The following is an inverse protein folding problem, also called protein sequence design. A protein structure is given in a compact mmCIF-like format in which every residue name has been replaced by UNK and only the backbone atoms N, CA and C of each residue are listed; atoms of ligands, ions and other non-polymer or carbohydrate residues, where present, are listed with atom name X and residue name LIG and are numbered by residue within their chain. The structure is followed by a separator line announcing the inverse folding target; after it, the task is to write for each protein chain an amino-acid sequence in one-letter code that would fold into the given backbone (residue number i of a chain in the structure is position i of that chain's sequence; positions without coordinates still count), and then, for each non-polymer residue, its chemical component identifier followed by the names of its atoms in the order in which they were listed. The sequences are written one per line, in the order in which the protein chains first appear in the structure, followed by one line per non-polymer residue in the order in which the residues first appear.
data_IF_744526962698
#
_entry.id   IF_744526962698
#
_cell.length_a   1.000
_cell.length_b   1.000
_cell.length_c   1.000
_cell.angle_alpha   90.00
_cell.angle_beta   90.00
_cell.angle_gamma   90.00
#
_symmetry.space_group_name_H-M   'P 1'
#
loop_
_entity.id
_entity.type
_entity.pdbx_description
1 polymer ?
#
# COMPACT_ATOMS: atom_id res chain seq x y z
N UNK A 1 -33.26 10.33 22.46
CA UNK A 1 -32.14 9.77 23.43
C UNK A 1 -31.24 9.35 22.50
N UNK A 2 -32.11 8.15 21.93
CA UNK A 2 -31.45 6.99 20.61
C UNK A 2 -30.46 8.38 19.58
N UNK A 3 -30.40 9.41 18.97
CA UNK A 3 -29.32 10.34 17.61
C UNK A 3 -28.92 10.03 18.85
N UNK A 4 -28.61 10.79 20.59
CA UNK A 4 -27.47 11.51 20.97
C UNK A 4 -26.44 10.22 21.15
N UNK A 5 -27.00 9.17 21.72
CA UNK A 5 -26.43 7.94 21.85
C UNK A 5 -26.07 7.17 20.55
N UNK A 6 -25.91 7.34 19.43
CA UNK A 6 -25.24 7.15 18.21
C UNK A 6 -24.68 8.44 18.13
N UNK A 7 -24.23 9.65 18.33
CA UNK A 7 -23.17 11.00 18.34
C UNK A 7 -22.39 10.74 19.64
N UNK A 8 -22.75 10.00 21.01
CA UNK A 8 -21.67 9.43 21.76
C UNK A 8 -20.56 8.60 21.49
N UNK A 9 -21.34 7.45 20.09
CA UNK A 9 -20.85 6.30 20.04
C UNK A 9 -21.10 5.34 20.68
N UNK A 10 -22.59 5.58 21.54
CA UNK A 10 -22.90 4.10 22.98
C UNK A 10 -24.20 2.95 21.59
N UNK A 11 -23.35 2.67 20.49
CA UNK A 11 -24.25 2.14 19.34
C UNK A 11 -25.31 0.49 19.87
N UNK A 12 -25.18 0.36 21.31
CA UNK A 12 -25.87 -0.74 21.69
C UNK A 12 -27.08 -0.42 22.00
N UNK A 13 -27.23 0.81 23.10
CA UNK A 13 -28.38 1.40 23.37
C UNK A 13 -28.93 2.69 22.34
N UNK A 14 -28.25 3.20 22.07
CA UNK A 14 -29.06 3.91 20.40
C UNK A 14 -29.47 2.88 19.32
N UNK A 15 -29.15 1.69 19.14
CA UNK A 15 -30.19 0.14 18.51
C UNK A 15 -31.48 0.16 19.65
N UNK A 16 -30.95 -0.29 20.89
CA UNK A 16 -31.98 -0.35 21.38
C UNK A 16 -33.48 0.77 21.07
N UNK A 17 -32.72 2.06 21.61
CA UNK A 17 -33.89 3.06 21.84
C UNK A 17 -34.67 3.42 20.63
N UNK A 18 -33.86 3.06 19.03
CA UNK A 18 -34.22 3.40 17.95
C UNK A 18 -34.97 2.78 17.73
N UNK A 19 -35.04 1.23 18.04
CA UNK A 19 -35.82 0.16 17.38
C UNK A 19 -37.16 0.29 18.49
N UNK A 20 -37.15 0.60 19.73
CA UNK A 20 -38.40 0.92 20.86
C UNK A 20 -39.08 2.02 19.91
N UNK A 21 -38.30 3.00 19.43
CA UNK A 21 -39.05 4.24 18.98
C UNK A 21 -39.74 3.97 17.47
N UNK A 22 -39.14 3.57 16.18
CA UNK A 22 -39.49 2.69 15.37
C UNK A 22 -41.24 1.96 15.62
N UNK A 23 -41.28 1.12 16.70
CA UNK A 23 -42.40 0.14 16.67
C UNK A 23 -43.29 1.19 17.15
N UNK A 24 -42.98 2.21 17.62
CA UNK A 24 -44.35 3.46 18.45
C UNK A 24 -44.87 4.70 17.67
N UNK A 25 -43.45 5.18 16.89
CA UNK A 25 -44.15 6.75 16.01
C UNK A 25 -44.64 5.81 14.85
N UNK A 26 -46.01 7.13 14.66
CA UNK A 26 -46.78 6.56 13.31
C UNK A 26 -46.07 7.74 11.91
N UNK A 27 -45.21 8.73 12.66
CA UNK A 27 -44.92 9.71 11.63
C UNK A 27 -43.69 9.31 11.01
N UNK A 28 -44.37 9.11 9.46
CA UNK A 28 -42.86 8.95 8.05
C UNK A 28 -42.00 9.48 8.42
N UNK A 29 -41.31 10.77 8.95
CA UNK A 29 -40.22 11.74 8.91
C UNK A 29 -39.65 10.79 10.21
N UNK A 30 -39.87 10.82 11.21
CA UNK A 30 -39.64 10.08 12.36
C UNK A 30 -38.96 8.67 12.03
N UNK A 31 -39.58 8.12 11.31
CA UNK A 31 -39.31 6.26 11.24
C UNK A 31 -38.31 6.59 10.34
N UNK A 32 -38.09 7.74 9.35
CA UNK A 32 -37.00 7.41 8.51
C UNK A 32 -35.83 7.86 9.15
N UNK A 33 -36.04 8.98 9.90
CA UNK A 33 -34.83 9.47 10.41
C UNK A 33 -34.31 8.13 11.80
N UNK A 34 -35.09 8.02 12.48
CA UNK A 34 -35.07 6.79 13.59
C UNK A 34 -34.28 5.33 13.13
N UNK A 35 -34.74 5.04 11.57
CA UNK A 35 -34.34 3.62 10.74
C UNK A 35 -33.00 4.06 10.15
N UNK A 36 -32.68 5.25 9.64
CA UNK A 36 -31.45 5.61 9.01
C UNK A 36 -30.37 5.98 10.32
N UNK A 37 -30.55 6.63 11.28
CA UNK A 37 -29.69 6.26 12.91
C UNK A 37 -29.50 5.15 13.51
N UNK A 38 -30.45 4.13 13.25
CA UNK A 38 -30.27 2.34 13.71
C UNK A 38 -29.50 1.77 12.62
N UNK A 39 -29.47 2.70 11.40
CA UNK A 39 -28.88 1.66 10.24
C UNK A 39 -26.87 1.73 10.89
N UNK A 40 -26.84 3.08 10.92
CA UNK A 40 -25.54 3.65 12.12
C UNK A 40 -24.71 2.89 12.57
N UNK A 41 -25.72 2.65 13.89
CA UNK A 41 -25.63 2.34 14.73
C UNK A 41 -24.78 0.58 14.65
N UNK A 42 -25.97 -0.54 14.05
CA UNK A 42 -25.71 -1.37 13.38
C UNK A 42 -24.71 -1.59 13.00
N UNK A 43 -24.39 -0.38 11.78
CA UNK A 43 -22.91 -0.78 11.14
C UNK A 43 -21.87 -0.55 11.67
N UNK A 44 -21.86 0.53 12.68
CA UNK A 44 -20.88 0.59 13.82
C UNK A 44 -20.44 -0.88 14.53
N UNK A 45 -21.44 -1.42 14.85
CA UNK A 45 -21.22 -2.72 15.64
C UNK A 45 -21.20 -3.70 14.73
N UNK A 46 -21.25 -3.99 12.95
CA UNK A 46 -20.53 -4.98 12.15
C UNK A 46 -21.71 -5.67 11.91
N UNK A 47 -22.74 -5.20 12.89
CA UNK A 47 -23.92 -6.20 12.40
C UNK A 47 -24.70 -5.17 11.07
N UNK A 48 -24.67 -6.03 10.18
CA UNK A 48 -24.73 -5.99 8.40
C UNK A 48 -26.29 -6.33 8.45
N UNK A 49 -26.71 -7.15 8.72
CA UNK A 49 -28.36 -7.54 8.70
C UNK A 49 -28.80 -6.46 9.27
N UNK A 50 -28.84 -6.69 10.42
CA UNK A 50 -30.20 -5.51 11.32
C UNK A 50 -29.85 -4.17 10.58
N UNK A 51 -28.31 -3.51 9.94
CA UNK A 51 -28.09 -2.58 9.41
C UNK A 51 -29.62 -2.76 8.21
N UNK A 52 -29.11 -3.59 7.36
CA UNK A 52 -29.70 -3.64 5.77
C UNK A 52 -31.27 -3.42 6.19
N UNK A 53 -31.61 -4.29 7.45
CA UNK A 53 -33.18 -4.13 7.95
C UNK A 53 -33.64 -2.90 8.19
N UNK A 54 -32.81 -2.21 8.91
CA UNK A 54 -32.70 -0.74 9.57
C UNK A 54 -33.08 0.10 7.98
N UNK A 55 -32.10 0.08 7.28
CA UNK A 55 -32.53 1.09 5.79
C UNK A 55 -33.59 0.52 4.76
N UNK A 56 -33.95 -0.84 5.03
CA UNK A 56 -35.20 -1.22 4.42
C UNK A 56 -36.55 -0.54 5.09
N UNK A 57 -36.77 -0.28 6.21
CA UNK A 57 -37.85 0.43 7.07
C UNK A 57 -37.65 2.15 7.11
N UNK A 58 -36.14 2.52 6.81
CA UNK A 58 -36.57 3.72 6.25
C UNK A 58 -36.72 3.69 5.05
N UNK A 59 -36.25 3.16 3.75
CA UNK A 59 -36.90 3.05 2.69
C UNK A 59 -38.15 3.17 2.38
N UNK A 60 -38.86 1.84 3.15
CA UNK A 60 -40.01 2.15 3.18
C UNK A 60 -41.13 3.24 3.30
N UNK A 61 -40.63 3.50 4.77
CA UNK A 61 -41.10 4.56 5.51
C UNK A 61 -41.01 6.39 4.85
N UNK A 62 -39.75 6.26 3.33
CA UNK A 62 -40.38 7.45 2.75
C UNK A 62 -40.82 7.64 1.91
N UNK A 63 -41.66 6.74 1.41
CA UNK A 63 -43.05 6.53 0.35
C UNK A 63 -43.24 7.61 -0.81
N UNK A 64 -43.60 8.41 -1.48
CA UNK A 64 -43.39 9.37 -2.42
C UNK A 64 -42.83 10.42 -2.10
N UNK A 65 -42.52 10.83 -0.62
CA UNK A 65 -41.32 12.47 -0.30
C UNK A 65 -40.11 11.93 -0.88
N UNK A 66 -39.84 13.11 -2.02
CA UNK A 66 -38.16 13.25 -2.44
C UNK A 66 -37.51 13.21 -1.76
N UNK A 67 -37.34 14.05 -0.63
CA UNK A 67 -36.50 14.19 0.05
C UNK A 67 -35.99 13.61 0.90
N UNK A 68 -37.02 12.36 1.65
CA UNK A 68 -37.21 11.67 2.59
C UNK A 68 -36.16 10.64 1.75
N UNK A 69 -36.60 9.94 0.62
CA UNK A 69 -35.69 8.94 -0.47
C UNK A 69 -34.19 9.13 -0.89
N UNK A 70 -34.15 11.03 -1.22
CA UNK A 70 -32.76 11.02 -1.26
C UNK A 70 -31.95 11.10 -0.24
N UNK A 71 -32.31 11.55 1.61
CA UNK A 71 -31.56 11.00 2.74
C UNK A 71 -31.43 9.77 2.88
N UNK A 72 -32.47 8.52 2.95
CA UNK A 72 -32.11 7.41 2.78
C UNK A 72 -31.15 6.63 1.66
N UNK A 73 -31.21 6.69 0.32
CA UNK A 73 -30.13 6.44 -0.50
C UNK A 73 -28.74 7.18 -0.20
N UNK A 74 -28.84 8.69 0.42
CA UNK A 74 -27.84 8.96 0.08
C UNK A 74 -26.86 8.09 1.84
N UNK A 75 -27.82 7.98 2.99
CA UNK A 75 -27.25 7.42 4.22
C UNK A 75 -26.87 5.42 3.53
N UNK A 76 -27.52 5.16 2.79
CA UNK A 76 -27.54 3.68 2.76
C UNK A 76 -26.23 3.45 1.46
N UNK A 77 -26.56 4.54 1.43
CA UNK A 77 -24.76 4.66 -0.02
C UNK A 77 -23.25 4.87 0.74
N UNK A 78 -23.32 5.93 1.80
CA UNK A 78 -22.36 5.85 2.78
C UNK A 78 -21.71 4.72 2.93
N UNK A 79 -23.29 4.36 4.07
CA UNK A 79 -22.77 2.68 4.28
C UNK A 79 -22.07 1.71 3.64
N UNK A 80 -22.27 1.41 2.79
CA UNK A 80 -22.38 0.60 1.90
C UNK A 80 -20.27 0.79 0.81
N UNK A 81 -20.64 2.38 0.70
CA UNK A 81 -18.96 3.18 0.09
C UNK A 81 -18.03 2.31 1.73
N UNK A 82 -18.19 2.75 3.23
CA UNK A 82 -17.32 2.22 4.06
C UNK A 82 -16.93 0.15 4.05
N UNK A 83 -17.87 -0.29 3.27
CA UNK A 83 -18.17 -1.97 3.17
C UNK A 83 -17.08 -2.40 1.95
N UNK A 84 -16.52 -1.10 1.43
CA UNK A 84 -15.95 -1.18 -0.38
C UNK A 84 -16.94 -1.74 -1.01
N UNK A 85 -17.96 -1.47 -1.29
CA UNK A 85 -19.36 -2.04 -2.05
C UNK A 85 -19.40 -0.60 -2.74
N UNK A 86 -19.10 -0.25 -3.96
CA UNK A 86 -18.76 1.06 -4.70
C UNK A 86 -20.21 1.08 -5.79
N UNK A 87 -20.58 -0.68 -5.94
CA UNK A 87 -21.66 -0.20 -7.14
C UNK A 87 -22.60 -0.37 -6.58
N UNK A 88 -23.22 -0.88 -5.19
CA UNK A 88 -24.16 -0.78 -5.01
C UNK A 88 -24.41 0.87 -4.45
N UNK A 89 -23.84 1.59 -4.59
CA UNK A 89 -23.63 2.79 -3.87
C UNK A 89 -23.92 3.65 -5.22
N UNK A 90 -23.41 3.57 -6.36
CA UNK A 90 -23.22 3.89 -7.43
C UNK A 90 -24.67 4.21 -7.74
N UNK A 91 -25.50 2.55 -7.87
CA UNK A 91 -26.96 2.59 -8.30
C UNK A 91 -28.00 3.30 -7.61
N UNK A 92 -27.80 3.91 -5.73
CA UNK A 92 -28.17 4.50 -5.20
C UNK A 92 -27.93 5.84 -5.62
N UNK A 93 -26.80 6.28 -5.81
CA UNK A 93 -26.56 7.87 -6.07
C UNK A 93 -26.92 8.49 -7.35
N UNK A 94 -26.35 7.36 -8.33
CA UNK A 94 -26.93 8.11 -9.72
C UNK A 94 -27.86 8.69 -10.09
N UNK A 95 -29.04 8.14 -9.91
CA UNK A 95 -30.61 9.09 -10.01
C UNK A 95 -30.77 10.16 -9.35
N UNK A 96 -30.05 10.70 -8.04
CA UNK A 96 -30.10 11.58 -7.49
C UNK A 96 -28.84 12.45 -7.96
N UNK A 97 -28.11 11.75 -8.26
CA UNK A 97 -27.20 13.25 -9.70
C UNK A 97 -27.76 13.60 -10.41
N UNK A 98 -28.06 12.35 -11.21
CA UNK A 98 -28.94 12.95 -12.78
C UNK A 98 -30.54 13.96 -12.43
N UNK A 99 -30.78 13.43 -11.15
CA UNK A 99 -32.19 14.54 -11.09
C UNK A 99 -31.58 15.53 -10.47
N UNK A 100 -31.19 16.04 -9.46
CA UNK A 100 -30.55 17.21 -9.27
C UNK A 100 -29.14 17.64 -9.43
N UNK A 101 -27.99 17.90 -9.82
CA UNK A 101 -27.10 18.07 -10.25
C UNK A 101 -26.37 18.62 -9.01
N UNK A 102 -27.11 19.79 -8.51
CA UNK A 102 -26.80 20.55 -7.09
C UNK A 102 -26.65 19.77 -5.46
N UNK A 103 -26.65 18.41 -5.99
CA UNK A 103 -26.45 17.43 -4.31
C UNK A 103 -24.96 17.34 -3.94
N UNK A 104 -23.82 18.36 -3.60
CA UNK A 104 -22.88 18.10 -3.19
C UNK A 104 -22.26 17.42 -2.19
N UNK A 105 -23.40 16.69 -1.23
CA UNK A 105 -22.76 15.18 -0.63
C UNK A 105 -23.04 14.45 -1.75
N UNK A 106 -23.91 14.33 -2.19
CA UNK A 106 -24.10 12.94 -3.55
C UNK A 106 -22.58 12.63 -4.43
N UNK A 107 -22.78 14.19 -4.82
CA UNK A 107 -21.36 14.05 -5.79
C UNK A 107 -20.22 13.94 -5.27
N UNK A 108 -19.77 13.99 -3.74
CA UNK A 108 -18.86 13.37 -2.64
C UNK A 108 -18.66 12.23 -2.65
N UNK A 109 -19.75 11.40 -2.51
CA UNK A 109 -19.98 10.01 -2.28
C UNK A 109 -19.75 9.67 -3.57
N UNK A 110 -20.07 10.19 -4.56
CA UNK A 110 -20.14 9.84 -6.17
C UNK A 110 -18.38 9.16 -6.40
N UNK A 111 -18.08 10.57 -5.94
CA UNK A 111 -16.10 10.72 -6.18
C UNK A 111 -16.06 9.83 -5.73
N UNK A 112 -16.20 8.92 -4.34
CA UNK A 112 -15.39 7.99 -3.64
C UNK A 112 -15.37 6.85 -4.13
N UNK A 113 -17.10 6.42 -4.89
CA UNK A 113 -17.29 5.22 -5.12
C UNK A 113 -16.35 5.07 -6.41
N UNK A 114 -16.33 6.20 -6.84
CA UNK A 114 -15.93 5.77 -8.60
C UNK A 114 -14.43 5.96 -8.53
N UNK A 115 -13.50 6.20 -7.24
CA UNK A 115 -12.62 6.12 -6.89
C UNK A 115 -12.18 4.30 -5.89
N UNK A 116 -12.77 4.23 -5.91
CA UNK A 116 -12.73 2.71 -5.52
C UNK A 116 -13.25 1.80 -6.40
N UNK A 117 -13.26 2.17 -7.49
CA UNK A 117 -13.80 1.37 -8.32
C UNK A 117 -12.74 1.82 -9.42
N UNK A 118 -11.93 2.39 -9.37
CA UNK A 118 -10.42 3.23 -10.50
C UNK A 118 -11.03 3.55 -11.88
N UNK A 119 -12.45 4.18 -11.86
CA UNK A 119 -12.89 5.20 -13.21
C UNK A 119 -12.47 6.09 -12.99
N UNK A 120 -11.02 6.43 -13.49
CA UNK A 120 -10.18 7.49 -13.83
C UNK A 120 -11.31 8.65 -14.15
N UNK A 121 -12.16 8.55 -15.15
CA UNK A 121 -13.02 9.12 -16.07
C UNK A 121 -13.34 10.31 -15.33
N UNK A 122 -14.35 9.39 -14.72
CA UNK A 122 -15.40 9.74 -13.64
C UNK A 122 -14.80 11.21 -12.54
N UNK A 123 -13.28 10.33 -11.92
CA UNK A 123 -12.87 11.21 -10.84
C UNK A 123 -12.47 12.71 -11.30
N UNK A 124 -11.85 12.56 -12.51
CA UNK A 124 -11.32 13.83 -13.04
C UNK A 124 -12.71 14.36 -13.08
N UNK A 125 -13.71 14.64 -13.25
CA UNK A 125 -14.98 15.00 -13.85
C UNK A 125 -15.57 15.82 -12.54
N UNK A 126 -15.62 15.01 -11.67
CA UNK A 126 -16.38 15.34 -10.45
C UNK A 126 -15.24 16.13 -8.93
N UNK A 127 -14.20 15.47 -9.41
CA UNK A 127 -13.07 16.45 -9.03
C UNK A 127 -13.33 18.00 -9.11
N UNK A 128 -13.21 18.12 -10.39
CA UNK A 128 -13.33 19.38 -11.24
C UNK A 128 -14.34 20.53 -10.43
N UNK A 129 -15.80 19.54 -11.04
CA UNK A 129 -16.99 20.04 -10.38
C UNK A 129 -16.93 20.44 -9.36
N UNK A 130 -16.41 19.52 -7.59
CA UNK A 130 -16.98 19.77 -6.71
C UNK A 130 -15.39 21.07 -6.39
N UNK A 131 -14.57 21.12 -7.20
CA UNK A 131 -13.44 21.78 -6.90
C UNK A 131 -14.29 23.61 -7.08
N UNK A 132 -14.96 23.51 -8.07
CA UNK A 132 -15.41 25.02 -8.62
C UNK A 132 -16.30 25.34 -7.93
N UNK A 133 -17.18 24.38 -6.81
CA UNK A 133 -18.18 25.05 -5.89
C UNK A 133 -17.68 24.96 -4.59
N UNK A 134 -16.34 24.76 -4.36
CA UNK A 134 -15.39 24.79 -3.07
C UNK A 134 -16.10 23.58 -2.17
N UNK A 135 -16.19 22.78 -2.72
CA UNK A 135 -16.85 21.24 -2.06
C UNK A 135 -15.61 20.36 -1.25
N UNK A 136 -14.20 20.33 -2.08
CA UNK A 136 -13.64 19.83 -1.69
C UNK A 136 -12.06 20.84 -1.72
N UNK A 137 -11.13 20.50 -0.92
CA UNK A 137 -9.78 21.49 -0.65
C UNK A 137 -9.15 21.65 -2.03
N UNK A 138 -8.05 22.37 -2.65
CA UNK A 138 -7.41 22.46 -3.42
C UNK A 138 -6.81 21.73 -4.01
N UNK A 139 -5.98 21.35 -2.39
CA UNK A 139 -4.58 20.56 -2.13
C UNK A 139 -5.70 18.86 -2.46
N UNK A 140 -6.59 18.49 -1.91
CA UNK A 140 -7.06 17.25 -2.27
C UNK A 140 -7.57 17.01 -3.55
N UNK A 141 -7.56 17.91 -4.18
CA UNK A 141 -7.94 18.52 -5.52
C UNK A 141 -7.09 17.91 -6.50
N UNK A 142 -6.47 18.23 -6.30
CA UNK A 142 -4.97 18.56 -6.89
C UNK A 142 -4.34 17.16 -7.29
N UNK A 143 -4.34 16.23 -5.96
CA UNK A 143 -4.05 14.52 -6.03
C UNK A 143 -4.78 13.74 -6.64
N UNK A 144 -6.06 14.23 -6.45
CA UNK A 144 -7.35 13.37 -7.21
C UNK A 144 -7.08 13.72 -8.84
N UNK A 145 -6.87 14.96 -9.16
CA UNK A 145 -6.55 15.31 -10.78
C UNK A 145 -5.43 14.82 -11.29
N UNK A 146 -4.20 14.42 -10.26
CA UNK A 146 -2.82 13.87 -10.74
C UNK A 146 -3.13 11.95 -10.48
N UNK A 147 -3.69 11.88 -9.98
CA UNK A 147 -3.68 10.47 -10.12
C UNK A 147 -4.69 10.07 -11.00
N UNK A 148 -5.51 10.43 -11.33
CA UNK A 148 -7.12 10.46 -12.49
C UNK A 148 -6.36 10.52 -14.10
N UNK A 149 -5.72 11.61 -13.78
CA UNK A 149 -5.31 11.83 -15.33
C UNK A 149 -4.27 11.29 -15.37
N UNK A 150 -3.37 10.89 -14.24
CA UNK A 150 -1.88 9.85 -14.68
C UNK A 150 -2.76 8.66 -15.34
N UNK A 151 -3.56 7.69 -14.81
CA UNK A 151 -4.34 6.74 -15.39
C UNK A 151 -5.16 6.49 -16.48
N UNK A 152 -5.88 7.86 -16.89
CA UNK A 152 -6.53 8.57 -17.91
C UNK A 152 -5.18 7.92 -19.30
N UNK A 153 -4.35 8.94 -19.07
CA UNK A 153 -2.89 8.68 -19.89
C UNK A 153 -2.49 7.20 -20.09
N UNK A 154 -2.54 6.64 -19.28
CA UNK A 154 -1.75 5.20 -19.34
C UNK A 154 -2.88 4.20 -20.23
N UNK A 155 -3.91 4.34 -19.94
CA UNK A 155 -4.59 3.80 -20.62
C UNK A 155 -5.69 3.96 -21.65
N UNK A 156 -5.40 5.36 -22.52
CA UNK A 156 -5.82 5.33 -23.60
C UNK A 156 -4.27 5.49 -24.11
N UNK A 157 -3.19 5.75 -24.26
CA UNK A 157 -2.17 5.59 -24.87
C UNK A 157 -1.93 6.59 -25.94
N UNK A 158 -0.62 6.97 -26.52
CA UNK A 158 -0.19 7.80 -27.25
C UNK A 158 -1.62 8.29 -28.09
N UNK A 159 -2.76 7.50 -28.34
CA UNK A 159 -4.06 7.66 -29.58
C UNK A 159 -4.85 8.98 -28.77
N UNK A 160 -5.13 8.88 -27.58
CA UNK A 160 -5.96 9.84 -26.47
C UNK A 160 -5.07 10.83 -25.75
N UNK A 161 -3.80 10.79 -26.10
CA UNK A 161 -2.75 11.80 -25.97
C UNK A 161 -3.27 13.42 -25.88
N UNK A 162 -3.53 13.32 -27.01
CA UNK A 162 -3.45 14.92 -27.79
C UNK A 162 -4.84 15.34 -26.79
N UNK A 163 -5.98 14.83 -27.05
CA UNK A 163 -7.67 15.33 -26.46
C UNK A 163 -7.16 15.50 -24.68
N UNK A 164 -6.78 14.05 -24.17
CA UNK A 164 -6.42 14.35 -22.42
C UNK A 164 -5.22 15.92 -22.29
N UNK A 165 -4.24 15.57 -22.56
CA UNK A 165 -3.30 16.74 -23.02
C UNK A 165 -4.07 18.35 -23.19
N UNK A 166 -4.85 18.27 -23.91
CA UNK A 166 -5.47 19.27 -24.52
C UNK A 166 -6.66 20.18 -23.24
N UNK A 167 -7.22 18.90 -22.27
CA UNK A 167 -8.01 19.15 -21.31
C UNK A 167 -7.92 20.14 -20.28
N UNK A 168 -5.82 19.47 -19.96
CA UNK A 168 -5.25 20.17 -18.50
C UNK A 168 -4.95 21.62 -18.79
N UNK A 169 -4.81 22.36 -17.82
CA UNK A 169 -4.28 23.63 -17.12
C UNK A 169 -2.71 23.33 -17.13
N UNK A 170 -1.98 24.74 -17.55
CA UNK A 170 -0.85 24.50 -17.40
C UNK A 170 -0.25 24.11 -15.89
N UNK A 171 -0.92 24.39 -14.83
CA UNK A 171 -0.21 24.09 -13.56
C UNK A 171 -0.70 22.53 -13.80
N UNK A 172 -1.28 21.73 -14.00
CA UNK A 172 -1.59 20.19 -13.74
C UNK A 172 -0.36 19.57 -14.94
N UNK A 173 -0.29 19.98 -15.78
CA UNK A 173 0.62 19.28 -16.91
C UNK A 173 2.06 19.05 -16.10
N UNK A 174 2.83 20.10 -15.21
CA UNK A 174 3.96 20.32 -14.72
C UNK A 174 3.45 19.30 -13.25
N UNK A 175 2.28 18.49 -12.70
CA UNK A 175 2.18 17.39 -11.65
C UNK A 175 2.67 16.18 -12.55
N UNK A 176 3.94 15.89 -10.92
CA UNK A 176 4.95 14.55 -11.17
C UNK A 176 4.31 13.35 -11.81
N UNK A 177 2.93 12.66 -11.53
CA UNK A 177 2.54 11.88 -12.26
C UNK A 177 2.03 12.14 -13.32
N UNK A 178 1.17 12.84 -13.76
CA UNK A 178 1.17 13.43 -15.24
C UNK A 178 2.37 13.26 -16.29
N UNK A 179 3.68 14.05 -15.79
CA UNK A 179 4.76 13.99 -16.22
C UNK A 179 5.84 13.09 -16.68
N UNK A 180 5.09 12.17 -15.57
CA UNK A 180 5.73 10.71 -15.57
C UNK A 180 4.84 9.93 -16.51
N UNK A 181 3.66 9.58 -16.76
CA UNK A 181 2.79 9.20 -16.99
C UNK A 181 3.00 9.50 -18.62
N UNK A 182 2.68 10.79 -19.04
CA UNK A 182 3.05 11.74 -20.41
C UNK A 182 4.21 11.46 -20.77
N UNK A 183 5.50 11.30 -20.17
CA UNK A 183 6.87 11.19 -20.51
C UNK A 183 6.77 9.69 -20.90
N UNK A 184 6.23 8.53 -20.43
CA UNK A 184 6.42 7.31 -20.00
C UNK A 184 5.87 6.90 -21.90
N UNK A 185 4.56 7.23 -21.95
CA UNK A 185 3.73 7.07 -23.80
C UNK A 185 4.67 7.92 -24.83
N UNK A 186 5.37 9.24 -24.49
CA UNK A 186 6.27 9.43 -25.62
C UNK A 186 7.98 8.18 -25.38
N UNK A 187 8.39 8.36 -24.52
CA UNK A 187 9.37 7.11 -24.43
C UNK A 187 9.19 6.09 -25.61
N UNK A 188 7.65 5.22 -25.24
CA UNK A 188 7.84 4.15 -26.13
C UNK A 188 7.19 4.36 -27.00
N UNK A 189 7.20 5.83 -27.81
CA UNK A 189 6.45 6.09 -28.83
C UNK A 189 8.05 6.52 -29.84
N UNK A 190 9.18 6.37 -28.94
CA UNK A 190 10.51 6.87 -29.74
C UNK A 190 10.68 8.28 -29.47
N UNK A 191 9.76 9.21 -29.35
CA UNK A 191 9.92 10.80 -29.07
C UNK A 191 10.44 11.01 -27.54
N UNK A 192 11.98 10.63 -27.53
CA UNK A 192 12.87 11.39 -26.32
C UNK A 192 13.16 12.47 -25.98
N UNK A 193 13.05 13.54 -27.11
CA UNK A 193 12.97 14.29 -26.88
C UNK A 193 11.97 15.37 -26.28
N UNK A 194 10.31 14.61 -26.62
CA UNK A 194 9.15 15.67 -26.40
C UNK A 194 9.05 15.02 -24.94
N UNK A 195 9.42 13.79 -24.58
CA UNK A 195 9.77 12.89 -23.21
C UNK A 195 10.39 13.28 -22.05
N UNK A 196 11.45 14.09 -22.86
CA UNK A 196 12.66 15.21 -21.72
C UNK A 196 12.18 16.54 -21.93
N UNK A 197 11.40 16.76 -22.61
CA UNK A 197 11.03 17.99 -22.10
C UNK A 197 9.61 18.16 -21.15
N UNK A 198 8.71 17.40 -21.12
CA UNK A 198 7.36 17.07 -20.51
C UNK A 198 8.49 16.85 -18.78
N UNK A 199 9.03 16.14 -18.81
CA UNK A 199 10.01 15.64 -17.09
C UNK A 199 10.72 16.78 -16.88
N UNK A 200 11.43 17.82 -17.72
CA UNK A 200 12.07 19.04 -17.44
C UNK A 200 10.73 20.15 -17.20
N UNK A 201 10.15 20.23 -17.30
CA UNK A 201 9.15 21.18 -16.91
C UNK A 201 8.55 20.78 -15.65
N UNK A 202 7.95 20.00 -15.08
CA UNK A 202 8.38 19.33 -14.08
C UNK A 202 9.07 19.53 -12.79
N UNK A 203 9.88 19.49 -13.58
CA UNK A 203 11.61 19.33 -12.53
C UNK A 203 11.68 21.03 -12.15
N UNK A 204 11.49 21.69 -13.16
CA UNK A 204 11.70 23.41 -12.96
C UNK A 204 10.58 24.06 -12.49
N UNK A 205 9.23 23.27 -11.81
CA UNK A 205 8.50 23.71 -10.68
C UNK A 205 8.91 23.30 -9.46
N UNK A 206 9.44 21.76 -9.24
CA UNK A 206 10.03 21.11 -8.04
C UNK A 206 10.88 19.82 -8.94
N UNK A 207 11.62 19.46 -8.18
CA UNK A 207 12.78 18.42 -8.19
C UNK A 207 11.73 17.61 -6.74
N UNK A 208 11.03 16.58 -7.78
CA UNK A 208 10.75 15.19 -7.55
C UNK A 208 11.95 14.07 -7.77
N UNK A 209 11.99 12.43 -6.69
CA UNK A 209 13.16 12.16 -7.06
C UNK A 209 12.88 10.72 -8.20
N UNK A 210 11.78 10.91 -8.30
CA UNK A 210 10.87 9.90 -8.96
C UNK A 210 10.80 10.43 -10.99
N UNK A 211 10.51 11.87 -11.05
CA UNK A 211 10.76 12.64 -12.24
C UNK A 211 12.59 12.43 -12.54
N UNK A 212 13.12 12.90 -11.57
CA UNK A 212 14.50 12.46 -12.05
C UNK A 212 15.04 11.22 -12.37
N UNK A 213 14.76 9.97 -11.76
CA UNK A 213 14.64 8.88 -11.73
C UNK A 213 14.77 8.56 -13.62
N UNK A 214 13.07 9.01 -14.22
CA UNK A 214 13.08 8.78 -15.52
C UNK A 214 13.62 9.45 -16.27
N UNK A 215 14.22 10.61 -15.81
CA UNK A 215 14.90 11.63 -16.47
C UNK A 215 16.13 11.13 -16.68
N UNK A 216 16.79 10.49 -15.73
CA UNK A 216 17.75 10.05 -16.32
C UNK A 216 18.14 8.79 -17.48
N UNK A 217 16.57 8.53 -17.33
CA UNK A 217 16.72 7.04 -18.21
C UNK A 217 16.25 7.69 -19.37
N UNK A 218 17.05 7.55 -20.86
CA UNK A 218 17.23 8.33 -21.69
C UNK A 218 18.13 7.14 -22.41
N UNK A 219 17.79 7.98 -24.38
CA UNK A 219 19.09 7.07 -25.20
C UNK A 219 20.32 7.74 -25.05
N UNK A 220 21.46 7.21 -25.52
CA UNK A 220 22.73 8.13 -25.59
C UNK A 220 22.77 9.39 -26.32
N UNK A 221 21.70 9.42 -26.91
CA UNK A 221 21.96 10.57 -28.10
C UNK A 221 21.26 11.89 -27.29
N UNK A 222 20.89 11.87 -26.31
CA UNK A 222 19.85 13.10 -25.65
C UNK A 222 20.82 13.13 -24.26
N UNK A 223 21.68 11.99 -23.77
CA UNK A 223 22.75 12.41 -22.24
C UNK A 223 23.29 14.21 -22.70
N UNK A 224 23.96 14.32 -23.35
CA UNK A 224 24.16 15.71 -23.28
C UNK A 224 23.40 16.99 -23.40
N UNK A 225 22.43 16.95 -23.95
CA UNK A 225 21.24 17.92 -23.60
C UNK A 225 21.08 17.59 -22.05
N UNK A 226 20.53 16.08 -21.69
CA UNK A 226 19.50 16.53 -20.68
C UNK A 226 20.94 16.63 -19.26
N UNK A 227 22.25 16.47 -19.43
CA UNK A 227 23.12 16.42 -18.31
C UNK A 227 23.12 18.28 -18.19
N UNK A 228 23.19 18.49 -19.32
CA UNK A 228 23.55 20.08 -19.60
C UNK A 228 22.56 20.91 -18.63
N UNK A 229 21.41 20.65 -18.39
CA UNK A 229 20.11 21.06 -18.08
C UNK A 229 19.99 20.66 -16.63
N UNK A 230 20.50 19.13 -16.14
CA UNK A 230 20.52 18.20 -14.84
C UNK A 230 21.64 19.79 -13.94
N UNK A 231 22.51 19.54 -14.81
CA UNK A 231 24.32 20.59 -14.34
C UNK A 231 23.19 22.35 -13.44
N UNK A 232 22.74 22.68 -14.52
CA UNK A 232 21.81 23.85 -14.47
C UNK A 232 21.30 23.58 -12.97
N UNK A 233 20.41 22.73 -12.91
CA UNK A 233 19.85 22.60 -11.64
C UNK A 233 20.41 21.99 -10.33
N UNK A 234 21.70 21.43 -10.38
CA UNK A 234 22.76 21.11 -9.32
C UNK A 234 23.40 22.55 -8.85
N UNK A 235 23.45 23.69 -10.05
CA UNK A 235 23.60 25.12 -8.83
C UNK A 235 23.27 25.66 -7.59
N UNK A 236 21.27 25.24 -8.21
CA UNK A 236 20.60 25.43 -7.11
C UNK A 236 20.50 24.69 -6.31
N UNK A 237 20.62 23.36 -6.44
CA UNK A 237 20.44 22.20 -5.02
C UNK A 237 21.84 21.61 -5.37
N UNK A 238 22.66 22.12 -4.56
CA UNK A 238 24.32 20.64 -4.65
C UNK A 238 23.83 19.84 -3.86
N UNK A 239 23.03 19.81 -2.84
CA UNK A 239 22.92 18.96 -1.85
C UNK A 239 21.76 17.63 -2.09
N UNK A 240 21.18 17.95 -3.32
CA UNK A 240 20.17 16.75 -3.69
C UNK A 240 20.59 15.41 -4.50
N UNK A 241 20.01 14.59 -3.12
CA UNK A 241 20.46 12.83 -3.22
C UNK A 241 19.92 12.74 -4.60
N UNK A 242 18.62 12.73 -4.74
CA UNK A 242 18.06 12.21 -6.44
C UNK A 242 18.89 13.07 -7.39
N UNK A 243 19.01 14.34 -7.87
CA UNK A 243 19.55 14.96 -8.75
C UNK A 243 21.23 14.79 -8.72
N UNK A 244 21.67 14.53 -7.96
CA UNK A 244 23.31 13.85 -7.90
C UNK A 244 23.22 12.06 -8.36
N UNK A 245 22.26 11.40 -8.11
CA UNK A 245 21.92 10.24 -8.40
C UNK A 245 21.76 9.77 -10.34
N UNK A 246 20.91 11.04 -10.57
CA UNK A 246 19.83 11.22 -12.09
C UNK A 246 21.22 11.94 -12.98
N UNK A 247 22.42 12.84 -12.09
CA UNK A 247 23.76 13.28 -13.06
C UNK A 247 24.27 12.02 -13.54
N UNK A 248 24.74 11.32 -12.36
CA UNK A 248 25.52 9.92 -12.34
C UNK A 248 25.04 8.88 -13.31
N UNK A 249 23.39 8.43 -13.19
CA UNK A 249 23.18 8.18 -14.30
C UNK A 249 23.24 8.68 -16.08
N UNK A 250 23.12 9.25 -15.70
CA UNK A 250 23.42 10.24 -17.37
C UNK A 250 25.19 9.70 -17.52
N UNK A 251 25.63 10.46 -17.01
CA UNK A 251 27.20 9.80 -17.04
C UNK A 251 27.47 8.29 -17.40
N UNK A 252 26.70 7.91 -16.86
CA UNK A 252 27.02 5.99 -17.04
C UNK A 252 26.39 5.77 -18.35
N UNK A 253 25.37 6.12 -19.27
CA UNK A 253 24.38 6.27 -20.31
C UNK A 253 25.44 6.81 -21.24
N UNK A 254 25.89 8.07 -20.77
CA UNK A 254 26.94 8.74 -22.05
C UNK A 254 28.08 8.07 -21.71
N UNK A 255 28.66 7.31 -21.06
CA UNK A 255 30.16 6.52 -21.02
C UNK A 255 31.12 7.84 -20.12
N UNK A 256 30.31 8.72 -19.50
CA UNK A 256 31.41 9.40 -18.72
C UNK A 256 31.61 8.92 -17.23
N UNK A 257 32.79 7.95 -16.94
CA UNK A 257 33.06 7.18 -15.78
C UNK A 257 33.37 8.18 -14.81
N UNK A 258 34.36 8.92 -14.50
CA UNK A 258 35.16 9.73 -13.75
C UNK A 258 34.09 10.83 -13.46
N UNK A 259 33.09 11.83 -14.17
CA UNK A 259 32.52 12.49 -13.56
C UNK A 259 30.87 11.37 -13.02
N UNK A 260 30.75 10.36 -14.00
CA UNK A 260 29.51 9.33 -12.89
C UNK A 260 29.79 8.66 -11.56
N UNK A 261 31.03 8.83 -11.66
CA UNK A 261 31.67 8.38 -10.07
C UNK A 261 31.62 9.49 -9.09
N UNK A 262 31.93 10.32 -9.43
CA UNK A 262 32.27 11.75 -8.34
C UNK A 262 30.66 11.49 -7.80
N UNK A 263 29.65 11.82 -8.74
CA UNK A 263 28.07 12.32 -8.49
C UNK A 263 27.67 11.47 -8.05
N UNK A 264 27.58 9.97 -8.17
CA UNK A 264 27.52 8.60 -7.69
C UNK A 264 27.60 8.88 -6.23
N UNK A 265 29.34 8.84 -5.78
CA UNK A 265 29.64 8.63 -4.37
C UNK A 265 29.11 10.11 -3.72
N UNK A 266 28.73 11.67 -3.99
CA UNK A 266 28.38 12.60 -3.36
C UNK A 266 27.18 12.17 -3.25
N UNK A 267 26.27 11.45 -4.38
CA UNK A 267 25.17 11.09 -3.62
C UNK A 267 24.95 10.42 -2.77
N UNK A 268 25.86 8.86 -2.95
CA UNK A 268 25.66 8.34 -1.39
C UNK A 268 26.35 8.71 -0.29
N UNK A 269 27.38 9.47 0.05
CA UNK A 269 27.54 10.41 1.05
C UNK A 269 26.30 11.17 2.08
N UNK A 270 25.29 11.49 1.03
CA UNK A 270 23.95 11.90 1.41
C UNK A 270 22.72 10.65 1.88
N UNK A 271 22.30 10.25 1.02
CA UNK A 271 21.57 8.97 1.12
C UNK A 271 22.40 7.93 0.65
N UNK A 272 22.44 6.85 1.52
CA UNK A 272 22.55 5.06 0.66
C UNK A 272 21.26 4.56 0.07
N UNK A 273 21.34 4.23 -0.73
CA UNK A 273 19.97 3.83 -1.22
C UNK A 273 20.11 2.55 -2.24
N UNK A 274 19.75 1.72 -2.34
CA UNK A 274 19.56 0.32 -3.47
C UNK A 274 20.01 1.05 -4.97
N UNK A 275 19.17 2.10 -5.59
CA UNK A 275 19.65 2.42 -7.04
C UNK A 275 21.22 2.98 -6.59
N UNK A 276 21.60 3.80 -6.15
CA UNK A 276 23.07 4.47 -6.19
C UNK A 276 24.21 3.27 -5.77
N UNK A 277 23.61 2.18 -5.25
CA UNK A 277 24.71 1.12 -4.75
C UNK A 277 25.03 0.44 -6.21
N UNK A 278 23.49 -0.10 -7.05
CA UNK A 278 23.35 -0.59 -8.30
C UNK A 278 24.06 0.20 -9.03
N UNK A 279 24.05 1.42 -8.89
CA UNK A 279 24.66 2.32 -10.44
C UNK A 279 26.22 2.87 -10.06
N UNK A 280 26.87 2.66 -8.91
CA UNK A 280 28.69 2.37 -8.67
C UNK A 280 28.45 1.15 -9.00
N UNK A 281 27.82 -0.63 -8.82
CA UNK A 281 28.30 -1.52 -8.90
C UNK A 281 28.42 -1.04 -10.85
N UNK A 282 27.60 -1.32 -11.27
CA UNK A 282 27.93 -1.13 -12.53
C UNK A 282 28.78 -0.09 -13.42
N UNK A 283 29.16 0.77 -12.93
CA UNK A 283 30.14 1.37 -13.48
C UNK A 283 31.19 0.78 -12.83
N UNK A 284 31.59 0.13 -11.65
CA UNK A 284 32.77 -0.55 -11.71
C UNK A 284 33.41 -2.25 -12.34
N UNK A 285 31.76 -2.21 -12.86
CA UNK A 285 32.16 -3.60 -13.42
C UNK A 285 32.62 -3.33 -15.00
N UNK A 286 31.99 -2.16 -15.29
CA UNK A 286 32.62 -1.55 -16.64
C UNK A 286 34.12 -1.08 -16.58
N UNK A 287 34.44 -0.98 -15.57
CA UNK A 287 35.74 -0.35 -15.18
C UNK A 287 36.74 -1.80 -14.87
N UNK A 288 36.19 -2.77 -15.15
CA UNK A 288 36.88 -4.01 -14.08
C UNK A 288 37.36 -4.01 -13.00
N UNK A 289 36.54 -3.34 -12.24
CA UNK A 289 36.71 -3.02 -10.61
C UNK A 289 36.04 -3.88 -10.14
N UNK A 290 35.84 -5.29 -10.31
CA UNK A 290 35.47 -6.54 -9.85
C UNK A 290 35.18 -6.52 -8.26
N UNK A 291 36.00 -6.22 -7.37
CA UNK A 291 36.00 -6.02 -6.13
C UNK A 291 34.85 -5.40 -5.60
N UNK A 292 35.17 -3.80 -6.00
CA UNK A 292 34.20 -2.27 -5.51
C UNK A 292 33.11 -2.88 -6.13
N UNK A 293 32.94 -3.37 -7.63
CA UNK A 293 31.99 -3.55 -7.62
C UNK A 293 30.77 -4.19 -7.14
N UNK A 294 31.66 -5.75 -6.71
CA UNK A 294 30.89 -6.95 -5.72
C UNK A 294 30.35 -6.13 -4.04
N UNK A 295 31.59 -5.15 -3.77
CA UNK A 295 31.13 -4.53 -2.53
C UNK A 295 29.43 -3.94 -2.63
N UNK A 296 29.74 -3.21 -3.77
CA UNK A 296 28.17 -2.21 -3.83
C UNK A 296 26.82 -3.18 -4.45
N UNK A 297 27.31 -3.95 -5.14
CA UNK A 297 25.96 -5.00 -4.90
C UNK A 297 25.79 -5.95 -3.99
N UNK A 298 26.02 -6.35 -3.03
CA UNK A 298 26.61 -6.49 -1.51
C UNK A 298 25.35 -5.48 -0.56
N UNK A 299 26.12 -4.65 -0.78
CA UNK A 299 25.29 -3.43 0.04
C UNK A 299 24.02 -2.70 -0.47
N UNK A 300 23.50 -3.04 -2.02
CA UNK A 300 22.72 -2.63 -2.34
C UNK A 300 21.48 -3.99 -1.91
N UNK A 301 21.96 -5.34 -1.90
CA UNK A 301 21.31 -5.94 -1.76
C UNK A 301 20.73 -6.13 0.22
N UNK A 302 21.98 -6.03 0.99
CA UNK A 302 21.37 -5.68 1.88
C UNK A 302 20.40 -3.95 2.38
N UNK A 303 20.22 -3.09 1.94
CA UNK A 303 19.33 -2.11 1.81
C UNK A 303 18.18 -2.48 1.45
N UNK A 304 18.17 -3.52 0.13
CA UNK A 304 16.84 -3.79 -0.47
C UNK A 304 16.26 -4.90 0.86
N UNK A 305 17.15 -5.74 1.70
CA UNK A 305 15.99 -6.47 2.54
C UNK A 305 17.32 -6.83 3.73
N UNK A 306 16.70 -7.30 4.94
CA UNK A 306 17.42 -7.65 5.88
C UNK A 306 17.87 -9.04 6.00
N UNK A 307 19.19 -9.05 5.26
CA UNK A 307 20.13 -10.44 5.46
C UNK A 307 20.22 -11.20 6.36
N UNK A 308 19.83 -12.28 6.60
CA UNK A 308 20.82 -12.92 7.99
C UNK A 308 21.95 -12.34 8.60
N UNK A 309 22.35 -12.28 9.82
CA UNK A 309 23.87 -12.11 10.10
C UNK A 309 24.23 -13.46 10.31
N UNK A 310 25.61 -13.83 8.67
CA UNK A 310 25.92 -14.93 9.03
C UNK A 310 27.30 -14.77 10.08
N UNK A 311 27.45 -16.08 11.29
CA UNK A 311 28.53 -16.45 11.83
C UNK A 311 29.64 -16.50 11.01
N UNK A 312 30.75 -15.32 10.82
CA UNK A 312 31.66 -15.11 10.36
C UNK A 312 31.98 -15.68 8.36
N UNK A 313 32.50 -14.95 8.10
CA UNK A 313 32.40 -15.27 6.55
C UNK A 313 33.19 -16.86 6.33
N UNK A 314 33.50 -17.72 6.55
CA UNK A 314 33.95 -18.50 6.29
C UNK A 314 33.44 -18.78 5.18
N UNK A 315 34.52 -19.60 4.17
CA UNK A 315 34.32 -20.18 3.02
C UNK A 315 33.93 -21.48 3.06
N UNK A 316 32.59 -21.95 3.21
CA UNK A 316 31.89 -22.96 3.11
C UNK A 316 32.79 -24.27 2.46
N UNK A 317 33.28 -25.30 3.35
CA UNK A 317 33.87 -26.50 2.34
C UNK A 317 33.09 -27.06 1.64
N UNK A 318 33.98 -27.27 0.42
CA UNK A 318 33.30 -28.05 -0.54
C UNK A 318 32.82 -29.02 -0.05
N UNK A 319 31.32 -28.80 -0.95
CA UNK A 319 29.58 -29.78 -0.38
C UNK A 319 30.51 -31.48 -0.59
N UNK A 320 30.50 -32.27 0.49
CA UNK A 320 31.02 -33.78 0.87
C UNK A 320 30.51 -34.48 -0.52
N UNK A 321 30.21 -34.68 -1.77
CA UNK A 321 29.79 -35.21 -3.27
C UNK A 321 29.77 -36.80 -2.76
N UNK A 322 30.53 -37.66 -1.74
CA UNK A 322 30.39 -38.64 -1.88
C UNK A 322 29.15 -39.24 -1.29
N UNK A 323 28.57 -38.94 -0.18
CA UNK A 323 26.87 -38.87 -0.74
C UNK A 323 26.05 -38.33 -1.37
N UNK A 324 26.21 -37.86 -2.44
CA UNK A 324 25.64 -37.63 -3.69
C UNK A 324 24.78 -38.88 -4.91
N UNK A 325 24.05 -39.25 -4.69
CA UNK A 325 23.59 -40.59 -5.35
C UNK A 325 23.52 -40.64 -6.77
N UNK A 326 24.09 -39.11 -7.46
CA UNK A 326 24.83 -39.66 -8.96
C UNK A 326 25.91 -40.30 -9.41
N UNK A 327 26.70 -40.39 -8.08
CA UNK A 327 28.35 -41.00 -8.56
C UNK A 327 27.80 -42.44 -8.47
N UNK A 328 26.88 -43.17 -9.25
CA UNK A 328 27.28 -44.72 -9.06
C UNK A 328 28.00 -44.85 -10.33
N UNK A 329 29.14 -45.95 -9.77
CA UNK A 329 29.96 -46.66 -11.14
C UNK A 329 28.86 -47.33 -11.80
N UNK A 330 28.63 -46.79 -12.80
CA UNK A 330 27.89 -47.55 -14.31
C UNK A 330 28.03 -49.42 -14.11
N UNK A 331 29.14 -49.89 -14.29
CA UNK A 331 29.24 -51.37 -13.78
C UNK A 331 28.68 -52.40 -13.23
N UNK A 332 28.39 -51.78 -11.95
CA UNK A 332 27.88 -52.26 -10.56
C UNK A 332 26.78 -51.96 -10.36
N UNK A 333 25.77 -51.64 -11.41
CA UNK A 333 23.85 -51.49 -10.88
C UNK A 333 23.25 -52.80 -10.82
N UNK A 334 22.58 -53.45 -9.81
CA UNK A 334 21.97 -54.50 -9.77
C UNK A 334 20.93 -53.50 -10.47
N UNK A 335 19.87 -54.61 -11.59
CA UNK A 335 18.94 -53.78 -12.00
C UNK A 335 17.74 -53.12 -11.00
N UNK A 336 17.52 -51.64 -11.97
CA UNK A 336 17.24 -50.38 -11.20
C UNK A 336 15.60 -51.37 -10.68
N UNK A 337 14.95 -51.75 -9.75
CA UNK A 337 14.00 -51.61 -9.56
C UNK A 337 13.18 -50.04 -9.78
N UNK A 338 12.22 -49.95 -10.27
CA UNK A 338 11.54 -48.75 -10.41
C UNK A 338 11.45 -48.00 -9.04
N UNK A 339 11.49 -46.88 -9.20
CA UNK A 339 11.30 -45.53 -8.01
C UNK A 339 9.86 -45.54 -8.29
N UNK A 340 9.19 -46.29 -7.50
CA UNK A 340 7.97 -46.26 -7.31
C UNK A 340 8.03 -44.49 -6.77
N UNK A 341 7.11 -44.27 -7.32
CA UNK A 341 7.09 -42.26 -6.62
C UNK A 341 6.88 -42.34 -5.11
N UNK A 342 7.75 -42.71 -4.02
CA UNK A 342 7.42 -42.72 -2.84
C UNK A 342 7.91 -40.89 -2.89
N UNK A 343 6.54 -39.85 -2.25
CA UNK A 343 7.10 -38.61 -2.03
C UNK A 343 7.82 -38.54 -0.87
N UNK A 344 9.66 -38.52 -1.01
CA UNK A 344 9.98 -38.05 -0.42
C UNK A 344 9.76 -36.91 0.14
N UNK A 345 8.93 -36.66 1.56
CA UNK A 345 8.71 -35.91 2.20
C UNK A 345 9.91 -34.62 2.40
N UNK A 346 9.74 -33.55 2.01
CA UNK A 346 11.19 -32.63 2.34
C UNK A 346 11.52 -32.75 3.63
N UNK A 347 12.63 -33.23 3.46
CA UNK A 347 13.12 -33.38 5.09
C UNK A 347 13.00 -31.92 5.82
N UNK A 348 12.36 -31.79 7.05
CA UNK A 348 12.90 -30.30 7.60
C UNK A 348 13.79 -29.58 8.19
N UNK A 349 14.67 -28.91 7.68
CA UNK A 349 15.91 -28.50 8.16
C UNK A 349 16.26 -28.67 9.32
N UNK A 350 15.07 -28.70 10.28
CA UNK A 350 15.32 -29.35 11.76
C UNK A 350 15.74 -30.71 11.88
N UNK A 351 15.39 -31.69 11.00
CA UNK A 351 15.82 -32.84 10.90
C UNK A 351 17.22 -33.27 10.28
N UNK A 352 18.15 -32.20 9.71
CA UNK A 352 19.27 -32.51 9.50
C UNK A 352 20.09 -32.51 11.18
N UNK A 353 20.94 -33.31 11.25
CA UNK A 353 21.98 -33.50 12.19
C UNK A 353 23.24 -32.32 11.97
N UNK A 354 22.47 -31.08 13.29
CA UNK A 354 23.84 -30.22 12.67
C UNK A 354 25.29 -30.28 13.40
N UNK A 355 25.89 -30.69 12.63
CA UNK A 355 27.66 -31.14 13.05
C UNK A 355 28.09 -30.22 14.11
N UNK A 356 28.12 -30.80 15.43
CA UNK A 356 28.49 -29.74 16.73
C UNK A 356 30.00 -30.05 16.36
N UNK A 357 31.22 -28.92 16.11
CA UNK A 357 32.43 -29.24 15.94
C UNK A 357 32.84 -29.81 17.17
N UNK A 358 32.41 -29.94 17.84
CA UNK A 358 32.84 -30.48 19.21
C UNK A 358 32.08 -31.57 20.51
N UNK A 359 32.36 -32.39 20.06
CA UNK A 359 32.18 -33.66 21.08
C UNK A 359 30.51 -34.62 21.60
N UNK A 360 31.03 -35.56 20.82
CA UNK A 360 29.97 -36.82 21.94
C UNK A 360 29.25 -37.20 21.62
N UNK A 361 28.80 -38.26 20.92
CA UNK A 361 27.58 -38.81 20.22
C UNK A 361 26.66 -39.38 20.92
N UNK A 362 25.51 -39.46 21.54
CA UNK A 362 24.08 -40.03 22.29
C UNK A 362 23.91 -41.00 21.23
N UNK A 363 23.71 -42.60 21.96
CA UNK A 363 22.81 -43.06 21.47
C UNK A 363 20.80 -43.11 20.80
N UNK A 364 20.69 -43.66 19.68
CA UNK A 364 19.75 -43.67 19.40
C UNK A 364 18.27 -44.18 20.31
N UNK A 365 17.57 -42.96 20.52
CA UNK A 365 16.46 -43.36 21.36
C UNK A 365 15.33 -43.80 20.46
N UNK A 366 15.22 -45.37 21.24
CA UNK A 366 13.81 -46.01 20.54
C UNK A 366 12.65 -45.21 20.87
N UNK A 367 12.22 -45.42 19.40
CA UNK A 367 10.87 -44.76 19.21
C UNK A 367 10.02 -45.73 19.21
N UNK A 368 8.54 -44.79 20.36
CA UNK A 368 7.53 -45.75 20.83
C UNK A 368 6.56 -45.64 19.57
N UNK A 369 6.25 -47.37 19.48
CA UNK A 369 5.35 -47.61 18.88
C UNK A 369 3.64 -47.20 18.88
N UNK A 370 2.98 -46.50 17.39
CA UNK A 370 1.87 -45.74 17.69
C UNK A 370 0.40 -46.88 18.26
N UNK A 371 0.31 -46.81 19.16
CA UNK A 371 -1.35 -47.51 19.60
C UNK A 371 -2.33 -46.51 19.12
N UNK A 372 -3.29 -46.62 18.61
CA UNK A 372 -4.49 -46.22 18.34
C UNK A 372 -5.61 -46.21 19.57
N UNK A 373 -6.07 -45.31 19.92
CA UNK A 373 -7.23 -45.56 21.21
C UNK A 373 -8.41 -44.40 20.29
N UNK A 374 -9.72 -44.58 20.61
CA UNK A 374 -10.46 -43.56 19.82
C UNK A 374 -11.11 -42.64 20.69
N UNK A 375 -11.81 -41.51 19.88
CA UNK A 375 -12.76 -40.60 20.40
C UNK A 375 -13.66 -40.72 21.58
N UNK A 376 -14.17 -39.82 22.34
CA UNK A 376 -15.16 -39.32 22.76
C UNK A 376 -15.06 -38.04 23.51
N UNK A 377 -16.24 -37.35 24.36
CA UNK A 377 -16.83 -36.23 24.06
C UNK A 377 -16.16 -35.03 24.44
N UNK A 378 -17.25 -33.59 23.90
CA UNK A 378 -17.36 -32.63 24.67
C UNK A 378 -17.59 -33.00 25.92
N UNK A 379 -17.58 -31.91 27.30
CA UNK A 379 -17.12 -30.51 27.38
C UNK A 379 -16.70 -29.71 28.63
N UNK A 380 -16.74 -28.19 28.86
CA UNK A 380 -16.97 -27.69 29.54
C UNK A 380 -15.28 -26.97 30.45
N UNK A 381 -15.28 -25.69 30.40
CA UNK A 381 -14.37 -25.14 31.08
C UNK A 381 -13.23 -24.85 31.80
N UNK A 382 -12.29 -24.43 31.52
CA UNK A 382 -11.27 -23.45 32.45
C UNK A 382 -10.05 -22.86 32.19
N UNK A 383 -10.16 -22.14 30.64
CA UNK A 383 -9.36 -21.28 30.62
C UNK A 383 -9.66 -20.17 30.70
N UNK A 384 -9.77 -19.70 31.93
CA UNK A 384 -9.13 -17.89 32.08
C UNK A 384 -8.40 -18.01 33.10
N UNK A 385 -7.20 -17.53 33.19
CA UNK A 385 -6.09 -16.95 33.88
C UNK A 385 -4.76 -17.80 33.28
N UNK A 386 -4.06 -16.84 31.94
CA UNK A 386 -3.14 -17.16 32.24
C UNK A 386 -2.57 -16.00 30.94
N UNK A 387 -2.67 -14.66 30.91
CA UNK A 387 -2.20 -13.59 30.71
C UNK A 387 -2.22 -12.19 31.17
N UNK A 388 -1.27 -12.01 32.29
CA UNK A 388 -1.13 -11.14 32.98
C UNK A 388 -0.21 -10.95 33.14
N UNK A 389 0.78 -9.43 33.08
CA UNK A 389 1.97 -9.03 33.81
C UNK A 389 3.42 -9.54 33.02
N UNK A 390 3.63 -8.93 32.01
CA UNK A 390 5.35 -8.58 31.62
C UNK A 390 5.27 -7.02 31.90
N UNK A 391 6.87 -6.60 32.25
CA UNK A 391 6.45 -5.12 32.91
C UNK A 391 7.19 -4.21 31.23
N UNK A 392 6.42 -3.33 30.86
CA UNK A 392 6.92 -2.67 29.77
C UNK A 392 8.68 -2.08 29.77
N UNK A 393 9.64 -1.80 29.74
CA UNK A 393 10.69 -0.69 30.56
C UNK A 393 10.59 0.30 29.77
N UNK A 394 10.62 1.48 31.10
CA UNK A 394 10.72 2.53 30.69
C UNK A 394 9.71 3.55 31.50
N UNK A 395 8.60 3.36 32.31
CA UNK A 395 7.84 4.24 32.85
C UNK A 395 7.94 4.19 34.40
N UNK A 396 8.36 5.44 34.71
CA UNK A 396 8.38 5.10 36.16
C UNK A 396 6.82 5.96 36.82
N UNK A 397 6.24 4.89 37.59
CA UNK A 397 4.99 4.96 38.12
C UNK A 397 4.96 5.72 38.97
N UNK A 398 6.00 5.90 39.72
CA UNK A 398 5.42 6.98 41.04
C UNK A 398 4.77 8.02 40.89
N UNK A 399 4.18 9.00 40.21
CA UNK A 399 3.54 10.25 39.57
C UNK A 399 1.95 10.06 39.93
N UNK A 400 1.22 9.31 39.49
CA UNK A 400 0.27 9.40 39.09
C UNK A 400 -0.56 8.91 40.90
N UNK A 401 -0.63 9.48 41.85
CA UNK A 401 -1.13 9.30 43.09
C UNK A 401 -2.83 10.28 42.92
N UNK A 402 -3.75 9.26 42.55
CA UNK A 402 -5.25 9.58 42.76
C UNK A 402 -5.79 8.76 43.53
N UNK A 403 -6.17 8.39 44.83
CA UNK A 403 -6.71 7.50 45.63
C UNK A 403 -7.62 8.83 46.75
N UNK A 404 -9.16 8.28 46.39
CA UNK A 404 -10.10 9.10 47.84
C UNK A 404 -10.05 8.49 48.75
N UNK A 405 -10.23 8.99 49.56
CA UNK A 405 -10.28 8.84 50.98
C UNK A 405 -11.49 10.16 51.63
N UNK A 406 -13.16 9.13 51.22
CA UNK A 406 -14.02 10.18 51.95
C UNK A 406 -13.57 9.44 53.88
N UNK A 407 -14.08 10.36 54.59
CA UNK A 407 -14.70 10.26 56.03
C UNK A 407 -14.20 9.75 57.08
N UNK A 408 -14.41 10.82 58.27
CA UNK A 408 -14.43 10.36 59.70
C UNK A 408 -13.27 10.67 60.71
N UNK A 409 -13.62 11.47 61.51
CA UNK A 409 -14.33 12.45 62.23
C UNK A 409 -13.41 12.98 63.52
N UNK A 410 -14.10 14.33 64.15
CA UNK A 410 -13.96 14.31 65.57
C UNK A 410 -12.70 15.09 65.75
N UNK A 411 -13.16 16.55 66.49
CA UNK A 411 -11.98 17.03 67.08
C UNK A 411 -12.53 18.27 66.91
#
# INVERSE_FOLDING_TARGET
TGWINVLEGRYTQADQDLARLLDRTRSPNTKVLAGLARAQASHQLGDYERRDEALAVAREASGTEPRLKEASATVAAELYLDQNRPKEALELLQPLYNASSRHVNAARLLLRAYRQLNDAAHVYELTRLLQRRGAIDKEQATQFIEMSVASRLRSAGLSGFKTIWGELRADEKTLPDIALAAAALHEEAGQHEEAGRILEASLNVGLDARVLNAYSQCPPGQVARRLSKAEAWLKTHPGDSALLAALGNLCLTGQLWGPGERYLLRSMKIRSDVRIHALLGNLYDRLGRSSDAMKHWRLGASVAGVLPVLPASGVLPAADTRGDPTLIDVAAMPEAVPIDSVPLAPIAASAADYLNPDGVGAPPADAPSARSVPTPPAPDSDLDEYFDSAPIPGIDLSQTSDNPRGGRGRG
#
